data_IF_829676963581
#
_entry.id   IF_829676963581
#
_cell.length_a   1.000
_cell.length_b   1.000
_cell.length_c   1.000
_cell.angle_alpha   90.00
_cell.angle_beta   90.00
_cell.angle_gamma   90.00
#
_symmetry.space_group_name_H-M   'P 1'
#
loop_
_entity.id
_entity.type
_entity.pdbx_description
1 polymer ?
#
# COMPACT_ATOMS: atom_id res chain seq x y z
N UNK A 1 16.45 4.96 2.24
CA UNK A 1 16.90 3.82 3.49
C UNK A 1 16.14 2.93 2.28
N UNK A 2 15.04 2.73 1.29
CA UNK A 2 14.37 1.54 1.38
C UNK A 2 14.77 0.97 -0.01
N UNK A 3 15.65 1.56 -0.86
CA UNK A 3 16.40 1.12 -2.19
C UNK A 3 18.00 0.62 -1.27
N UNK A 4 18.25 0.74 -0.34
CA UNK A 4 19.09 0.12 0.05
C UNK A 4 18.78 -1.38 0.79
N UNK A 5 17.54 -1.88 1.24
CA UNK A 5 16.84 -2.96 1.48
C UNK A 5 16.98 -4.18 0.81
N UNK A 6 17.04 -3.59 -0.49
CA UNK A 6 16.39 -4.52 -2.12
C UNK A 6 17.65 -4.77 -2.63
N UNK A 7 17.30 -6.47 -2.90
CA UNK A 7 17.69 -7.36 -3.34
C UNK A 7 18.21 -6.57 -5.23
N UNK A 8 19.30 -7.25 -5.53
CA UNK A 8 19.73 -6.75 -7.18
C UNK A 8 18.41 -7.00 -8.01
N UNK A 9 18.14 -6.26 -8.73
CA UNK A 9 17.05 -5.79 -9.53
C UNK A 9 15.78 -6.21 -9.30
N UNK A 10 15.30 -5.52 -7.95
CA UNK A 10 14.33 -5.92 -7.42
C UNK A 10 13.49 -4.49 -7.63
N UNK A 11 12.21 -4.12 -7.77
CA UNK A 11 12.08 -2.90 -8.18
C UNK A 11 10.78 -2.59 -6.74
N UNK A 12 10.63 -1.39 -6.79
CA UNK A 12 10.15 -0.63 -5.59
C UNK A 12 9.13 0.09 -6.35
N UNK A 13 7.52 -0.91 -5.80
CA UNK A 13 6.16 0.00 -5.77
C UNK A 13 6.23 1.03 -4.33
N UNK A 14 5.91 2.08 -4.82
CA UNK A 14 5.70 3.46 -3.91
C UNK A 14 4.27 3.34 -3.58
N UNK A 15 3.41 3.00 -2.10
CA UNK A 15 2.42 3.14 -1.75
C UNK A 15 1.80 4.69 -1.49
N UNK A 16 0.84 5.09 -2.44
CA UNK A 16 0.16 6.47 -1.98
C UNK A 16 -0.50 6.99 -1.92
N UNK A 17 -1.46 5.55 -1.23
CA UNK A 17 -3.09 5.77 -1.21
C UNK A 17 -3.31 6.69 0.15
N UNK A 18 -4.67 6.89 -0.10
CA UNK A 18 -5.20 7.99 1.06
C UNK A 18 -4.55 8.72 1.36
N UNK A 19 -3.98 9.88 -0.19
CA UNK A 19 -3.23 11.06 0.05
C UNK A 19 -1.99 11.35 0.10
N UNK A 20 -1.44 9.82 0.01
CA UNK A 20 0.12 9.85 0.73
C UNK A 20 -0.03 9.40 2.19
N UNK A 21 -0.94 9.17 2.82
CA UNK A 21 -1.25 8.80 4.02
C UNK A 21 -1.31 10.48 4.91
N UNK A 22 -2.02 11.02 4.04
CA UNK A 22 -2.12 12.20 4.65
C UNK A 22 -0.93 13.47 4.57
N UNK A 23 0.11 13.16 3.89
CA UNK A 23 1.14 13.68 3.39
C UNK A 23 1.50 14.43 1.89
N UNK A 24 0.55 14.34 0.89
CA UNK A 24 -0.01 14.66 0.03
C UNK A 24 0.44 14.22 -1.35
N UNK A 25 -0.63 13.58 -1.82
CA UNK A 25 -0.10 12.51 -2.70
C UNK A 25 0.87 12.83 -4.10
N UNK A 26 0.27 14.23 -4.46
CA UNK A 26 1.55 14.40 -5.51
C UNK A 26 2.30 14.84 -5.55
N UNK A 27 2.40 15.60 -4.02
CA UNK A 27 4.29 16.23 -3.96
C UNK A 27 5.12 14.80 -3.83
N UNK A 28 4.38 13.97 -2.46
CA UNK A 28 5.32 12.62 -2.29
C UNK A 28 5.68 11.65 -4.08
N UNK A 29 4.66 11.48 -4.62
CA UNK A 29 4.87 10.74 -5.87
C UNK A 29 6.05 11.44 -6.67
N UNK A 30 5.93 12.58 -6.91
CA UNK A 30 7.28 13.64 -7.38
C UNK A 30 8.80 13.78 -6.85
N UNK A 31 8.69 13.66 -5.27
CA UNK A 31 9.83 13.44 -4.47
C UNK A 31 10.27 11.68 -4.76
N UNK A 32 9.44 10.71 -4.54
CA UNK A 32 9.70 8.86 -4.79
C UNK A 32 10.27 9.14 -6.26
N UNK A 33 9.64 9.75 -7.11
CA UNK A 33 10.17 9.35 -8.53
C UNK A 33 11.36 10.03 -8.78
N UNK A 34 12.11 11.28 -8.17
CA UNK A 34 13.34 11.92 -8.19
C UNK A 34 13.90 11.12 -7.92
N UNK A 35 13.87 9.65 -6.62
CA UNK A 35 14.85 9.39 -5.99
C UNK A 35 14.87 7.62 -6.43
N UNK A 36 14.03 7.59 -7.99
CA UNK A 36 13.89 6.06 -8.69
C UNK A 36 12.84 5.00 -8.16
N UNK A 37 11.25 5.73 -7.78
CA UNK A 37 10.32 4.93 -7.46
C UNK A 37 10.27 4.21 -8.89
N UNK A 38 9.83 3.15 -8.77
CA UNK A 38 9.57 2.06 -10.29
C UNK A 38 8.48 2.35 -10.69
N UNK A 39 7.15 2.53 -9.58
CA UNK A 39 5.74 2.14 -9.79
C UNK A 39 5.29 2.97 -8.66
N UNK A 40 3.94 3.19 -8.89
CA UNK A 40 2.89 3.70 -7.78
C UNK A 40 1.76 3.06 -7.25
N UNK A 41 1.24 2.83 -5.97
CA UNK A 41 0.11 1.97 -6.05
C UNK A 41 -0.60 3.35 -5.23
N UNK A 42 -1.71 3.31 -5.90
CA UNK A 42 -3.43 3.90 -4.96
C UNK A 42 -4.53 3.17 -4.09
N UNK A 43 -5.69 3.95 -3.50
CA UNK A 43 -6.47 2.73 -3.20
C UNK A 43 -7.77 2.82 -4.44
N UNK A 44 -8.01 3.95 -4.83
CA UNK A 44 -9.19 4.24 -5.86
C UNK A 44 -8.54 4.72 -7.12
N UNK A 45 -9.28 4.28 -8.33
CA UNK A 45 -8.94 5.18 -9.62
C UNK A 45 -9.01 6.82 -9.23
N UNK A 46 -9.93 7.62 -9.01
CA UNK A 46 -9.74 8.86 -8.71
C UNK A 46 -8.41 9.08 -8.01
N UNK A 47 -7.54 8.68 -6.95
CA UNK A 47 -6.06 9.18 -6.73
C UNK A 47 -5.43 8.53 -7.86
N UNK A 48 -5.76 7.55 -8.40
CA UNK A 48 -4.55 7.17 -9.71
C UNK A 48 -4.79 8.34 -10.99
N UNK A 49 -6.00 9.07 -11.30
CA UNK A 49 -6.22 10.15 -11.96
C UNK A 49 -5.59 11.43 -11.31
N UNK A 50 -5.92 11.71 -10.38
CA UNK A 50 -4.90 12.86 -9.55
C UNK A 50 -3.53 13.05 -9.66
N UNK A 51 -2.98 11.74 -9.47
CA UNK A 51 -1.49 11.25 -9.89
C UNK A 51 -0.63 11.66 -11.37
N UNK A 52 -2.09 11.34 -12.04
CA UNK A 52 -1.60 11.14 -13.98
C UNK A 52 -1.83 12.94 -14.33
N UNK A 53 -2.76 13.75 -13.67
CA UNK A 53 -3.09 15.07 -13.94
C UNK A 53 -1.83 15.77 -12.75
N UNK A 54 -1.26 15.23 -12.21
CA UNK A 54 -0.05 15.90 -11.66
C UNK A 54 1.28 15.98 -12.11
N UNK A 55 1.54 14.87 -13.44
CA UNK A 55 2.16 14.24 -14.30
C UNK A 55 3.62 13.50 -14.03
N UNK A 56 2.54 12.63 -12.99
CA UNK A 56 3.56 11.02 -12.36
C UNK A 56 3.23 9.97 -14.05
N UNK A 57 4.16 10.30 -14.58
CA UNK A 57 3.99 8.93 -15.91
C UNK A 57 4.80 7.56 -15.47
N UNK A 58 5.14 6.81 -14.08
CA UNK A 58 5.43 5.81 -13.75
C UNK A 58 3.98 4.48 -13.92
N UNK A 59 3.85 3.39 -13.65
CA UNK A 59 3.09 2.71 -13.75
C UNK A 59 2.57 3.18 -12.33
N UNK A 60 0.69 3.00 -12.69
CA UNK A 60 0.16 3.23 -11.56
C UNK A 60 -0.70 1.87 -11.61
N UNK A 61 -1.12 1.55 -10.10
CA UNK A 61 -1.62 0.08 -9.79
C UNK A 61 -2.90 0.70 -8.61
N UNK A 62 -3.67 0.54 -9.27
CA UNK A 62 -5.40 0.30 -7.89
C UNK A 62 -5.36 -0.93 -6.79
N UNK A 63 -5.17 -0.79 -5.94
CA UNK A 63 -4.40 -2.29 -5.32
C UNK A 63 -6.28 -2.78 -4.76
N UNK A 64 -7.18 -2.76 -5.33
CA UNK A 64 -8.43 -3.71 -5.80
C UNK A 64 -8.96 -3.28 -7.12
N UNK A 65 -9.72 -4.24 -6.80
CA UNK A 65 -10.80 -4.31 -8.26
C UNK A 65 -11.75 -3.50 -8.06
N UNK A 66 -11.42 -2.29 -9.43
CA UNK A 66 -12.58 -0.99 -8.95
C UNK A 66 -13.91 -1.43 -9.47
N UNK A 67 -14.68 -0.52 -8.89
CA UNK A 67 -16.12 -0.65 -9.90
C UNK A 67 -16.26 -0.42 -11.28
N UNK A 68 -17.04 -1.68 -12.25
CA UNK A 68 -16.88 -1.36 -13.54
C UNK A 68 -17.04 -0.36 -14.30
N UNK A 69 -17.58 0.73 -13.40
CA UNK A 69 -18.18 2.31 -13.74
C UNK A 69 -16.87 3.55 -13.61
N UNK A 70 -15.64 2.66 -13.52
CA UNK A 70 -14.84 3.18 -13.33
C UNK A 70 -13.31 3.17 -14.15
N UNK A 71 -13.76 1.60 -15.44
CA UNK A 71 -13.04 1.16 -16.53
C UNK A 71 -13.04 1.96 -17.66
N UNK A 72 -13.85 3.31 -17.74
CA UNK A 72 -13.28 4.66 -18.91
C UNK A 72 -12.29 5.50 -18.43
N UNK A 73 -12.07 5.14 -17.28
CA UNK A 73 -10.78 6.21 -16.09
C UNK A 73 -9.48 5.34 -16.30
N UNK A 74 -9.32 4.03 -16.16
CA UNK A 74 -8.01 3.27 -16.16
C UNK A 74 -7.79 3.16 -17.96
N UNK A 75 -8.67 3.24 -18.43
CA UNK A 75 -8.02 3.12 -20.18
C UNK A 75 -7.82 4.30 -20.14
N UNK A 76 -8.33 5.84 -20.20
CA UNK A 76 -7.48 6.72 -20.52
C UNK A 76 -6.74 7.26 -20.18
N UNK A 77 -6.28 7.01 -18.70
CA UNK A 77 -5.24 7.51 -17.72
C UNK A 77 -3.70 6.37 -17.88
N UNK A 78 -4.56 4.93 -18.57
CA UNK A 78 -3.06 4.42 -18.21
C UNK A 78 -3.11 3.88 -16.87
N UNK A 79 -3.85 3.55 -16.32
CA UNK A 79 -4.46 3.11 -14.54
C UNK A 79 -4.38 1.65 -14.39
N UNK A 80 -3.37 0.61 -14.11
CA UNK A 80 -3.61 -0.78 -14.05
C UNK A 80 -4.34 -1.02 -12.55
N UNK A 81 -5.49 -1.80 -12.79
CA UNK A 81 -6.83 -2.58 -11.64
C UNK A 81 -5.48 -3.40 -11.19
N UNK A 82 -6.28 -4.09 -9.93
CA UNK A 82 -5.72 -5.27 -9.62
C UNK A 82 -7.19 -6.09 -9.87
N UNK A 83 -6.99 -7.18 -10.34
CA UNK A 83 -7.85 -8.09 -10.98
C UNK A 83 -8.22 -9.57 -9.83
N UNK A 84 -9.32 -9.79 -9.51
CA UNK A 84 -9.55 -11.11 -9.17
C UNK A 84 -11.13 -11.52 -9.61
N UNK A 85 -11.68 -10.78 -10.23
CA UNK A 85 -13.09 -11.44 -10.79
C UNK A 85 -13.10 -11.77 -12.95
N UNK A 86 -13.46 -12.31 -13.07
CA UNK A 86 -13.58 -12.82 -14.63
C UNK A 86 -14.64 -11.51 -15.40
N UNK A 87 -15.53 -11.97 -14.78
CA UNK A 87 -16.58 -10.22 -15.22
C UNK A 87 -15.90 -9.17 -14.97
N UNK A 88 -15.13 -8.45 -14.64
CA UNK A 88 -14.33 -6.99 -14.65
C UNK A 88 -13.30 -7.24 -15.51
N UNK A 89 -12.62 -8.46 -15.39
CA UNK A 89 -11.80 -8.08 -16.36
C UNK A 89 -11.88 -8.41 -18.06
N UNK A 90 -13.24 -9.08 -18.23
CA UNK A 90 -13.56 -9.13 -19.45
C UNK A 90 -14.14 -7.58 -19.51
N UNK A 91 -14.86 -7.19 -19.18
CA UNK A 91 -15.02 -5.50 -19.10
C UNK A 91 -13.97 -4.75 -19.72
N UNK A 92 -12.61 -5.02 -18.97
CA UNK A 92 -12.09 -4.07 -18.81
C UNK A 92 -11.14 -4.41 -20.16
N UNK A 93 -11.25 -5.84 -20.63
CA UNK A 93 -10.26 -5.85 -21.85
C UNK A 93 -11.11 -5.62 -23.06
N UNK A 94 -12.32 -5.62 -22.96
CA UNK A 94 -13.57 -5.25 -23.91
C UNK A 94 -13.17 -3.56 -24.24
N UNK A 95 -13.13 -2.35 -22.92
CA UNK A 95 -13.02 -1.80 -22.97
C UNK A 95 -11.98 -1.13 -23.46
N UNK A 96 -10.86 -1.33 -23.35
CA UNK A 96 -9.42 -1.36 -23.62
C UNK A 96 -9.08 -1.56 -25.14
N UNK A 97 -9.84 -3.24 -25.81
CA UNK A 97 -10.38 -2.93 -26.99
C UNK A 97 -10.24 -2.01 -28.00
N UNK A 98 -11.84 -1.63 -27.49
CA UNK A 98 -12.50 -0.53 -28.24
C UNK A 98 -11.86 1.13 -28.26
N UNK A 99 -10.95 1.50 -27.67
CA UNK A 99 -9.97 2.04 -27.45
C UNK A 99 -8.41 2.03 -27.76
N UNK A 100 -8.20 0.84 -28.84
CA UNK A 100 -6.98 0.61 -29.42
C UNK A 100 -5.81 0.68 -28.56
N UNK A 101 -6.36 0.36 -27.20
CA UNK A 101 -5.06 -0.02 -26.30
C UNK A 101 -5.11 -1.65 -25.72
N UNK A 102 -3.93 -1.70 -25.03
CA UNK A 102 -3.87 -3.35 -24.00
C UNK A 102 -3.98 -2.90 -22.97
N UNK A 103 -5.16 -3.38 -22.16
CA UNK A 103 -5.70 -3.38 -20.23
C UNK A 103 -4.38 -3.90 -19.41
N UNK A 104 -3.66 -3.55 -19.07
CA UNK A 104 -2.95 -4.17 -17.98
C UNK A 104 -3.23 -4.07 -16.82
N UNK A 105 -3.01 -5.21 -16.11
CA UNK A 105 -3.55 -5.63 -14.71
C UNK A 105 -2.87 -6.39 -14.22
N UNK A 106 -3.24 -6.42 -12.68
CA UNK A 106 -2.31 -6.88 -12.12
C UNK A 106 -3.14 -8.26 -11.23
N UNK A 107 -3.16 -9.48 -11.68
CA UNK A 107 -3.36 -10.74 -10.63
C UNK A 107 -3.84 -10.35 -9.15
N UNK A 108 -4.46 -10.91 -8.43
CA UNK A 108 -4.38 -10.25 -6.93
C UNK A 108 -5.15 -11.73 -6.66
N UNK A 109 -3.69 -12.67 -5.63
CA UNK A 109 -4.15 -13.84 -5.42
C UNK A 109 -4.13 -13.84 -3.41
N UNK A 110 -5.60 -14.38 -3.11
CA UNK A 110 -5.35 -14.90 -1.52
C UNK A 110 -5.03 -15.92 -1.47
N UNK A 111 -3.97 -15.69 -0.36
CA UNK A 111 -3.20 -16.67 0.04
C UNK A 111 -3.78 -16.74 1.63
N UNK A 112 -4.52 -15.75 2.24
CA UNK A 112 -4.76 -15.96 3.72
C UNK A 112 -4.94 -14.27 4.05
N UNK A 113 -5.11 -13.33 3.89
CA UNK A 113 -5.49 -12.45 4.16
C UNK A 113 -7.52 -12.22 4.28
N UNK A 114 -7.58 -13.02 3.33
CA UNK A 114 -9.05 -12.96 2.94
C UNK A 114 -9.72 -11.48 3.08
N UNK A 115 -8.85 -10.89 2.29
CA UNK A 115 -9.69 -9.62 2.01
C UNK A 115 -10.31 -9.34 0.28
N UNK A 116 -8.99 -9.71 -0.68
CA UNK A 116 -9.35 -9.34 -1.56
C UNK A 116 -8.60 -10.64 -2.47
N UNK A 117 -8.86 -10.82 -3.88
CA UNK A 117 -7.60 -11.75 -4.85
C UNK A 117 -8.80 -13.20 -5.16
N UNK A 118 -8.54 -13.62 -6.15
CA UNK A 118 -8.77 -15.15 -6.54
C UNK A 118 -8.25 -16.15 -5.02
N UNK A 119 -9.10 -16.87 -5.06
CA UNK A 119 -8.89 -18.04 -4.04
C UNK A 119 -8.60 -19.22 -5.15
N UNK A 120 -6.65 -19.85 -4.25
CA UNK A 120 -6.21 -20.52 -5.17
C UNK A 120 -7.14 -22.05 -5.43
N UNK A 121 -8.17 -22.76 -5.31
CA UNK A 121 -8.60 -23.12 -5.78
C UNK A 121 -9.47 -22.46 -7.63
N UNK A 122 -9.41 -21.50 -7.32
CA UNK A 122 -10.29 -20.82 -8.66
C UNK A 122 -9.14 -20.31 -9.37
N UNK A 123 -8.00 -20.25 -8.83
CA UNK A 123 -6.94 -19.35 -9.37
C UNK A 123 -6.15 -19.96 -11.36
N UNK A 124 -6.53 -20.79 -11.55
CA UNK A 124 -6.53 -21.31 -12.77
C UNK A 124 -7.29 -21.43 -14.15
N UNK A 125 -9.17 -21.74 -13.02
CA UNK A 125 -10.00 -21.45 -14.39
C UNK A 125 -10.44 -19.80 -14.19
N UNK A 126 -9.87 -19.14 -13.16
CA UNK A 126 -10.29 -17.74 -13.13
C UNK A 126 -8.99 -17.13 -14.65
N UNK A 127 -7.81 -17.67 -14.42
CA UNK A 127 -6.94 -17.34 -15.08
C UNK A 127 -6.82 -17.86 -16.52
N UNK A 128 -7.17 -19.03 -16.76
CA UNK A 128 -7.71 -19.60 -17.71
C UNK A 128 -8.63 -18.75 -18.64
N UNK A 129 -9.91 -18.32 -17.99
CA UNK A 129 -11.42 -17.45 -18.35
C UNK A 129 -10.88 -16.42 -19.24
N UNK A 130 -10.00 -15.56 -18.61
CA UNK A 130 -9.48 -14.35 -19.18
C UNK A 130 -7.89 -14.06 -20.12
N UNK A 131 -7.47 -15.34 -20.15
CA UNK A 131 -6.22 -15.48 -20.56
C UNK A 131 -6.18 -15.47 -22.26
N UNK A 132 -7.15 -15.64 -22.87
CA UNK A 132 -7.25 -15.57 -24.31
C UNK A 132 -7.69 -14.18 -25.19
N UNK A 133 -8.31 -12.98 -23.94
CA UNK A 133 -8.77 -12.08 -24.39
C UNK A 133 -7.74 -11.03 -24.54
N UNK A 134 -7.30 -10.67 -26.09
CA UNK A 134 -6.28 -10.27 -26.70
C UNK A 134 -6.45 -8.70 -26.32
N UNK A 135 -7.31 -7.94 -25.85
CA UNK A 135 -7.38 -6.74 -24.90
C UNK A 135 -6.56 -6.55 -23.99
N UNK A 136 -6.18 -7.89 -23.13
CA UNK A 136 -5.88 -7.87 -22.05
C UNK A 136 -4.35 -8.27 -21.75
N UNK A 137 -3.26 -7.55 -20.74
CA UNK A 137 -2.34 -7.89 -20.31
C UNK A 137 -1.68 -8.05 -18.92
N UNK A 138 -1.43 -9.12 -18.70
CA UNK A 138 -0.82 -9.97 -16.80
C UNK A 138 0.56 -8.72 -16.88
N UNK A 139 0.44 -8.17 -16.05
CA UNK A 139 1.49 -7.12 -15.86
C UNK A 139 2.31 -7.60 -14.51
N UNK A 140 1.48 -8.09 -13.96
CA UNK A 140 1.61 -8.37 -12.36
C UNK A 140 0.84 -9.21 -11.98
N UNK A 141 1.59 -10.05 -11.09
CA UNK A 141 0.89 -11.10 -10.07
C UNK A 141 1.21 -11.25 -8.73
N UNK A 142 0.09 -10.96 -8.03
CA UNK A 142 0.76 -10.72 -6.34
C UNK A 142 -0.30 -11.09 -5.16
N UNK A 143 0.01 -11.10 -3.99
CA UNK A 143 -0.53 -11.49 -2.63
C UNK A 143 -0.29 -10.35 -1.92
N UNK A 144 -1.09 -10.18 -0.55
CA UNK A 144 -0.90 -9.55 0.57
C UNK A 144 -0.62 -10.27 1.94
N UNK A 145 0.84 -9.95 2.37
CA UNK A 145 0.78 -11.18 3.32
C UNK A 145 -0.03 -10.15 4.90
N UNK A 146 -0.75 -10.64 5.97
CA UNK A 146 -1.16 -10.11 6.83
C UNK A 146 -0.35 -9.74 8.11
N UNK A 147 0.74 -10.71 7.93
CA UNK A 147 1.75 -11.19 9.42
C UNK A 147 3.15 -11.34 9.20
N UNK A 148 3.29 -10.16 8.38
CA UNK A 148 4.96 -10.08 7.97
C UNK A 148 5.43 -9.75 8.72
N UNK A 149 5.02 -8.70 10.37
CA UNK A 149 5.74 -8.38 11.34
C UNK A 149 5.16 -8.79 12.35
N UNK A 150 5.11 -10.31 12.87
CA UNK A 150 4.93 -11.36 13.45
C UNK A 150 5.85 -12.10 13.67
N UNK A 151 6.67 -12.29 14.83
CA UNK A 151 7.69 -13.33 14.85
C UNK A 151 6.72 -14.76 15.26
N UNK A 152 7.90 -15.92 14.60
CA UNK A 152 7.19 -17.30 15.07
C UNK A 152 6.09 -17.33 13.91
N UNK A 153 5.52 -16.91 13.44
CA UNK A 153 4.05 -16.73 12.92
C UNK A 153 4.14 -17.82 11.59
N UNK A 154 3.73 -19.04 12.08
CA UNK A 154 3.55 -20.16 10.82
C UNK A 154 2.05 -19.57 10.01
N UNK A 155 1.54 -18.60 10.12
CA UNK A 155 0.78 -17.96 9.08
C UNK A 155 1.38 -17.38 7.81
N UNK A 156 2.45 -16.39 8.39
CA UNK A 156 3.09 -16.09 7.64
C UNK A 156 3.47 -17.27 6.38
N UNK A 157 4.30 -18.15 7.25
CA UNK A 157 4.97 -19.07 6.28
C UNK A 157 4.41 -19.86 5.45
N UNK A 158 2.47 -20.06 5.81
CA UNK A 158 1.67 -20.82 5.14
C UNK A 158 1.31 -19.66 3.83
N UNK A 159 1.19 -18.38 4.13
CA UNK A 159 0.76 -17.42 3.26
C UNK A 159 2.26 -17.25 2.24
N UNK A 160 3.22 -17.30 2.43
CA UNK A 160 4.48 -16.95 1.55
C UNK A 160 3.92 -18.84 0.77
N UNK A 161 4.23 -20.08 1.61
CA UNK A 161 4.13 -21.12 0.73
C UNK A 161 2.87 -21.83 -0.40
N UNK A 162 1.64 -20.91 0.27
CA UNK A 162 0.47 -20.95 -1.10
C UNK A 162 0.97 -19.70 -2.25
N UNK A 163 1.48 -18.62 -1.69
CA UNK A 163 1.84 -17.89 -2.85
C UNK A 163 2.85 -18.62 -3.82
N UNK A 164 3.97 -19.26 -3.47
CA UNK A 164 4.30 -19.87 -4.35
C UNK A 164 3.95 -20.89 -4.53
N UNK A 165 3.21 -21.71 -4.38
CA UNK A 165 2.12 -22.78 -5.17
C UNK A 165 1.19 -22.51 -5.86
N UNK A 166 0.78 -20.96 -5.91
CA UNK A 166 0.14 -20.37 -6.92
C UNK A 166 0.86 -19.77 -8.00
N UNK A 167 1.71 -18.95 -7.76
CA UNK A 167 2.62 -18.37 -8.91
C UNK A 167 3.37 -19.76 -9.84
N UNK A 168 4.23 -21.25 -9.45
CA UNK A 168 4.35 -22.02 -9.90
C UNK A 168 3.27 -22.93 -10.70
N UNK A 169 1.76 -22.78 -10.05
CA UNK A 169 0.73 -23.24 -10.73
C UNK A 169 0.79 -22.77 -12.10
N UNK A 170 0.71 -21.35 -11.93
CA UNK A 170 0.43 -20.76 -13.51
C UNK A 170 1.22 -20.63 -14.29
N UNK A 171 2.97 -20.41 -13.80
CA UNK A 171 3.39 -21.00 -14.61
C UNK A 171 3.98 -22.20 -15.64
N UNK A 172 3.62 -23.31 -14.79
CA UNK A 172 3.49 -24.56 -15.57
C UNK A 172 1.77 -24.89 -16.44
N UNK A 173 1.24 -23.85 -16.48
CA UNK A 173 0.02 -23.70 -16.97
C UNK A 173 0.32 -22.89 -17.85
N UNK A 174 1.38 -22.75 -18.38
CA UNK A 174 2.14 -21.50 -19.67
C UNK A 174 1.41 -20.42 -19.68
N UNK A 175 1.09 -19.43 -18.09
CA UNK A 175 0.17 -18.73 -18.23
C UNK A 175 1.95 -16.86 -17.67
N UNK A 176 1.28 -16.01 -18.23
CA UNK A 176 2.68 -15.19 -18.55
C UNK A 176 1.92 -14.49 -16.93
N UNK A 177 2.71 -14.33 -15.87
CA UNK A 177 2.57 -13.83 -15.06
C UNK A 177 3.08 -11.83 -14.53
N UNK A 178 3.91 -11.12 -15.32
CA UNK A 178 4.70 -10.13 -15.26
C UNK A 178 5.19 -9.96 -14.00
N UNK A 179 5.14 -8.79 -13.02
CA UNK A 179 6.14 -8.91 -11.94
C UNK A 179 5.11 -9.47 -10.92
N UNK A 180 6.48 -10.74 -10.17
CA UNK A 180 5.64 -11.17 -9.27
C UNK A 180 6.20 -10.44 -8.06
N UNK A 181 5.03 -9.72 -7.30
CA UNK A 181 4.93 -9.43 -5.79
C UNK A 181 4.47 -9.89 -4.46
N UNK A 182 4.94 -9.64 -3.39
CA UNK A 182 4.04 -9.99 -2.06
C UNK A 182 4.28 -8.98 -1.02
N UNK A 183 5.57 -8.34 -0.48
CA UNK A 183 5.97 -8.00 0.46
C UNK A 183 5.56 -6.48 0.50
N UNK A 184 4.61 -5.98 1.72
CA UNK A 184 4.69 -4.69 2.29
C UNK A 184 6.13 -4.04 2.87
N UNK A 185 5.70 -3.27 3.46
CA UNK A 185 6.88 -2.43 4.48
C UNK A 185 7.76 -3.66 5.91
N UNK A 186 6.95 -4.20 6.25
CA UNK A 186 7.59 -5.26 7.05
C UNK A 186 8.39 -6.19 6.62
N UNK A 187 7.96 -7.14 5.36
CA UNK A 187 8.25 -7.89 4.55
C UNK A 187 9.43 -7.11 4.13
N UNK A 188 9.56 -6.17 3.49
CA UNK A 188 10.70 -5.43 2.68
C UNK A 188 12.04 -5.64 3.24
N UNK A 189 11.70 -4.90 4.75
CA UNK A 189 12.89 -4.97 6.13
C UNK A 189 13.49 -6.45 6.32
N UNK A 190 11.97 -7.13 6.47
CA UNK A 190 12.39 -8.27 7.71
C UNK A 190 12.75 -9.94 6.93
N UNK A 191 12.09 -9.65 5.56
CA UNK A 191 12.14 -10.93 4.85
C UNK A 191 12.69 -11.08 3.29
N UNK A 192 14.13 -10.57 3.37
CA UNK A 192 14.76 -10.27 2.31
C UNK A 192 14.74 -11.58 1.34
N UNK A 193 14.87 -12.46 1.33
CA UNK A 193 14.42 -13.75 0.26
C UNK A 193 13.46 -13.91 -0.13
N UNK A 194 12.38 -13.38 0.37
CA UNK A 194 11.07 -13.40 -0.28
C UNK A 194 10.58 -11.98 -1.14
N UNK A 195 11.32 -11.38 -1.31
CA UNK A 195 11.03 -10.04 -2.49
C UNK A 195 10.99 -9.76 -3.85
N UNK A 196 10.63 -11.11 -4.42
CA UNK A 196 10.37 -11.59 -5.40
C UNK A 196 10.88 -10.51 -6.54
N UNK A 197 10.01 -9.90 -7.73
CA UNK A 197 10.44 -9.03 -8.97
C UNK A 197 10.19 -7.48 -8.19
N UNK A 198 9.21 -7.16 -7.12
CA UNK A 198 9.06 -6.27 -6.74
C UNK A 198 8.76 -6.37 -5.17
N UNK A 199 8.48 -5.18 -4.72
CA UNK A 199 8.31 -4.20 -3.27
C UNK A 199 7.19 -3.80 -3.33
N UNK A 200 5.97 -3.49 -2.43
CA UNK A 200 5.20 -2.33 -2.08
C UNK A 200 5.21 -1.86 -0.49
N UNK A 201 6.30 -0.74 -0.60
CA UNK A 201 6.52 0.03 0.33
C UNK A 201 5.57 1.06 0.67
N UNK A 202 4.52 1.18 1.94
CA UNK A 202 3.59 1.88 2.67
C UNK A 202 3.97 2.94 3.21
N UNK A 203 3.62 2.28 4.55
CA UNK A 203 3.40 2.94 5.91
C UNK A 203 4.97 4.03 6.28
N UNK A 204 6.30 2.83 5.51
CA UNK A 204 7.65 3.19 6.18
C UNK A 204 8.30 4.21 4.71
N UNK A 205 7.70 4.76 3.95
CA UNK A 205 8.29 5.83 3.35
C UNK A 205 7.66 7.11 3.77
N UNK A 206 7.16 7.75 4.53
CA UNK A 206 6.74 8.03 5.27
C UNK A 206 6.95 8.97 6.45
N UNK A 207 8.30 7.54 6.98
CA UNK A 207 8.88 7.79 8.48
C UNK A 207 8.45 6.74 9.53
N UNK A 208 7.01 6.19 9.37
CA UNK A 208 6.64 5.21 10.21
C UNK A 208 7.44 3.80 10.20
N UNK A 209 7.48 2.73 11.54
CA UNK A 209 7.27 1.52 11.62
C UNK A 209 6.59 1.22 11.85
N UNK A 210 5.67 -0.07 10.76
CA UNK A 210 4.74 -0.83 10.94
C UNK A 210 4.52 -1.30 12.52
N UNK A 211 5.78 -1.88 13.04
CA UNK A 211 6.17 -2.43 14.35
C UNK A 211 7.44 -2.67 15.08
N UNK A 212 7.68 -2.99 16.20
CA UNK A 212 8.84 -2.81 16.41
C UNK A 212 9.80 -3.91 16.10
N UNK A 213 9.70 -4.76 15.51
CA UNK A 213 10.86 -5.04 14.87
C UNK A 213 11.39 -4.66 13.65
N UNK A 214 10.77 -3.76 12.51
CA UNK A 214 11.15 -3.17 11.82
C UNK A 214 12.45 -1.89 12.51
N UNK A 215 12.40 -1.44 13.83
CA UNK A 215 12.96 -0.29 14.50
C UNK A 215 14.09 -0.52 14.39
N UNK A 216 15.13 -2.05 14.91
CA UNK A 216 16.53 -1.98 14.44
C UNK A 216 17.17 -2.45 13.11
N UNK A 217 16.37 -2.81 12.09
CA UNK A 217 16.50 -3.21 10.95
C UNK A 217 16.82 -1.80 9.73
N UNK A 218 15.82 -0.76 10.39
CA UNK A 218 15.98 0.48 9.61
C UNK A 218 15.89 1.55 10.08
N UNK A 219 16.64 2.73 9.86
CA UNK A 219 16.77 3.65 9.78
C UNK A 219 15.23 4.83 9.43
N UNK A 220 14.40 5.49 9.83
CA UNK A 220 13.20 6.05 9.32
C UNK A 220 13.20 7.57 10.20
N UNK A 221 12.53 8.08 9.78
CA UNK A 221 12.70 9.54 10.42
C UNK A 221 11.01 10.16 9.50
N UNK A 222 10.13 10.45 10.47
CA UNK A 222 8.96 10.78 10.07
C UNK A 222 9.23 12.00 9.50
N UNK A 223 8.16 12.17 8.54
CA UNK A 223 8.16 13.25 7.60
C UNK A 223 6.91 14.29 7.67
N UNK A 224 6.81 14.01 8.27
CA UNK A 224 5.37 14.72 8.89
C UNK A 224 5.33 15.40 10.37
N UNK A 225 5.29 16.22 10.46
CA UNK A 225 5.38 17.21 12.13
C UNK A 225 4.27 18.05 12.55
N UNK A 226 3.53 17.77 13.67
CA UNK A 226 2.61 18.85 14.44
C UNK A 226 3.29 19.90 15.13
N UNK A 227 2.86 21.23 14.44
CA UNK A 227 3.26 22.21 14.97
C UNK A 227 2.31 23.02 15.94
N UNK A 228 1.78 23.38 17.16
CA UNK A 228 1.18 24.21 17.65
C UNK A 228 2.12 25.63 18.68
N UNK A 229 0.81 26.70 18.21
CA UNK A 229 1.19 27.97 19.02
C UNK A 229 0.81 27.96 20.29
N UNK A 230 1.34 28.13 21.40
CA UNK A 230 0.94 28.22 22.99
C UNK A 230 0.40 29.47 23.06
N UNK A 231 -1.22 29.17 23.63
CA UNK A 231 -1.92 30.54 23.55
C UNK A 231 -2.11 30.75 24.49
N UNK A 232 -2.15 30.10 26.07
CA UNK A 232 -2.25 30.52 27.43
C UNK A 232 -1.15 29.42 28.10
N UNK A 233 -0.75 29.87 29.40
CA UNK A 233 0.07 29.05 29.92
C UNK A 233 -0.74 29.19 31.27
N UNK A 234 -1.06 28.51 31.97
CA UNK A 234 -1.82 28.46 33.74
C UNK A 234 -0.95 27.61 34.58
N UNK A 235 -1.33 27.96 35.77
CA UNK A 235 -0.64 27.53 37.09
C UNK A 235 -1.64 26.88 37.91
N UNK A 236 -2.26 25.68 37.29
CA UNK A 236 -3.41 24.95 38.11
C UNK A 236 -3.24 24.64 39.60
N UNK A 237 -3.79 24.69 40.73
CA UNK A 237 -3.43 24.17 42.09
C UNK A 237 -3.73 22.66 41.96
N UNK A 238 -2.85 22.49 43.65
CA UNK A 238 -3.13 20.79 43.51
C UNK A 238 -4.41 19.85 43.61
N UNK A 239 -4.56 19.25 42.87
CA UNK A 239 -5.99 18.80 42.95
C UNK A 239 -7.43 19.39 42.00
N UNK A 240 -6.56 20.33 41.01
CA UNK A 240 -7.54 20.86 39.96
C UNK A 240 -7.56 19.90 39.10
N UNK A 241 -8.86 19.64 38.22
CA UNK A 241 -8.91 18.98 37.17
C UNK A 241 -8.41 19.72 35.90
N UNK A 242 -8.09 18.76 34.68
CA UNK A 242 -7.25 19.29 33.53
C UNK A 242 -8.46 18.68 32.09
N UNK A 243 -8.54 19.66 31.29
CA UNK A 243 -9.48 18.90 30.13
C UNK A 243 -11.02 17.99 30.34
N UNK A 244 -11.06 18.11 29.59
CA UNK A 244 -12.72 17.45 29.50
C UNK A 244 -12.49 16.28 30.39
N UNK A 245 -13.89 15.95 31.15
CA UNK A 245 -13.81 14.85 31.99
C UNK A 245 -12.89 14.94 33.36
N UNK A 246 -12.11 15.47 33.67
CA UNK A 246 -11.08 16.06 34.68
C UNK A 246 -10.64 14.64 34.99
N UNK A 247 -10.41 13.79 34.05
CA UNK A 247 -9.43 12.29 34.45
C UNK A 247 -8.34 12.35 34.63
N UNK A 248 -7.61 13.61 34.48
CA UNK A 248 -5.96 13.97 34.88
C UNK A 248 -6.59 15.10 36.33
N UNK A 249 -5.72 15.19 37.44
CA UNK A 249 -5.57 16.19 38.62
C UNK A 249 -4.24 16.42 38.91
N UNK A 250 -3.79 17.45 38.92
CA UNK A 250 -2.31 18.20 39.29
C UNK A 250 -2.31 17.38 40.40
N UNK A 251 -0.88 16.60 40.30
CA UNK A 251 -0.22 16.04 41.64
C UNK A 251 0.58 16.26 42.98
N UNK A 252 1.18 17.88 42.18
CA UNK A 252 2.19 18.56 42.85
C UNK A 252 2.09 19.90 42.40
N UNK A 253 2.69 20.86 43.27
CA UNK A 253 2.94 22.34 42.61
C UNK A 253 3.48 22.63 41.38
N UNK A 254 3.92 24.00 40.94
CA UNK A 254 4.65 24.16 39.68
C UNK A 254 4.85 23.26 38.64
N UNK A 255 3.61 22.70 38.22
CA UNK A 255 2.85 21.69 37.24
C UNK A 255 2.65 22.83 35.82
N UNK A 256 2.90 22.92 34.72
CA UNK A 256 2.28 24.06 34.11
C UNK A 256 1.19 23.68 32.73
N UNK A 257 0.31 23.67 32.70
CA UNK A 257 -0.46 23.37 31.44
C UNK A 257 -0.24 24.35 30.05
N UNK A 258 -0.31 24.38 29.18
CA UNK A 258 -0.13 24.41 28.08
C UNK A 258 -1.30 24.47 26.70
N UNK A 259 -1.63 25.50 26.46
CA UNK A 259 -3.19 25.22 25.51
C UNK A 259 -2.44 25.68 24.55
N UNK A 260 -2.93 24.99 23.05
CA UNK A 260 -1.89 25.26 21.88
C UNK A 260 -3.51 25.86 21.18
N UNK A 261 -3.81 26.83 19.73
CA UNK A 261 -4.90 26.58 19.06
C UNK A 261 -4.99 25.39 18.23
N UNK A 262 -4.64 24.67 18.33
CA UNK A 262 -4.87 23.21 18.12
C UNK A 262 -5.38 22.40 18.82
N UNK A 263 -6.68 21.87 18.54
CA UNK A 263 -6.99 20.22 18.53
C UNK A 263 -7.18 19.90 19.91
N UNK A 264 -8.32 19.56 20.19
CA UNK A 264 -8.44 18.01 20.99
C UNK A 264 -7.48 17.05 21.00
N UNK A 265 -6.17 17.06 21.31
CA UNK A 265 -5.22 16.14 21.72
C UNK A 265 -5.39 15.62 22.82
N UNK A 266 -6.30 14.21 22.91
CA UNK A 266 -6.03 13.25 23.91
C UNK A 266 -4.76 12.80 23.63
N UNK A 267 -3.68 13.79 24.49
CA UNK A 267 -2.45 13.23 24.90
C UNK A 267 -2.59 12.67 25.93
N UNK A 268 -2.20 11.36 26.07
CA UNK A 268 -1.29 10.54 27.35
C UNK A 268 -0.04 11.07 27.60
N UNK A 269 0.28 11.92 28.69
CA UNK A 269 1.39 12.05 28.58
C UNK A 269 2.26 10.97 29.04
#
# INVERSE_FOLDING_TARGET
>A
AFKAQLNRGVKMMCVVKADAYGHGAAQCAKAMQSVGADQFAVATVDEGVELRCSGIDNPILVLSEPPVTSIPDLVRFDIMPSVYTVDFALAYGEASAAANKVGRYHLAIDTGMTRIGVRREDLLEVRGSIDFHRGLECAGTFTHFATADVLDNWDFDLQVNRFIEAVTALKNAGYELGLVHADNTPGTVLHKDIQFDMVRVGIGLYGLHPSKLTIPRIDLQPVMSVRGRVTRVIYPAVGDGVSYGMTWRVPRNNIQDRKSTRLNSSHRL
#
